data_IF_726728105316
#
_entry.id   IF_726728105316
#
_cell.length_a   1.000
_cell.length_b   1.000
_cell.length_c   1.000
_cell.angle_alpha   90.00
_cell.angle_beta   90.00
_cell.angle_gamma   90.00
#
_symmetry.space_group_name_H-M   'P 1'
#
loop_
_entity.id
_entity.type
_entity.pdbx_description
1 polymer ?
#
# COMPACT_ATOMS: atom_id res chain seq x y z
N UNK A 1 -10.58 2.71 -15.74
CA UNK A 1 -9.66 2.49 -17.43
C UNK A 1 -8.57 1.95 -17.04
N UNK A 2 -8.22 1.22 -18.10
CA UNK A 2 -7.19 0.12 -17.81
C UNK A 2 -5.83 0.56 -17.50
N UNK A 3 -5.48 1.55 -17.81
CA UNK A 3 -4.20 2.49 -18.43
C UNK A 3 -3.16 2.76 -17.06
N UNK A 4 -4.12 2.27 -16.01
CA UNK A 4 -3.54 3.13 -14.85
C UNK A 4 -2.22 2.34 -14.61
N UNK A 5 -1.92 1.11 -14.73
CA UNK A 5 -0.81 -0.04 -14.64
C UNK A 5 0.04 0.06 -15.40
N UNK A 6 -0.25 0.61 -16.86
CA UNK A 6 0.75 0.13 -18.44
C UNK A 6 1.99 0.96 -17.87
N UNK A 7 1.81 2.56 -17.64
CA UNK A 7 3.27 3.05 -17.23
C UNK A 7 3.42 3.45 -15.76
N UNK A 8 3.87 2.52 -15.01
CA UNK A 8 4.18 2.89 -13.97
C UNK A 8 5.84 2.99 -14.38
N UNK A 9 6.15 4.41 -14.12
CA UNK A 9 8.04 4.92 -14.60
C UNK A 9 9.05 3.50 -13.65
N UNK A 10 9.74 2.97 -14.23
CA UNK A 10 10.50 2.13 -13.69
C UNK A 10 11.13 2.76 -12.39
N UNK A 11 11.50 4.42 -12.53
CA UNK A 11 12.34 5.00 -11.49
C UNK A 11 10.75 4.67 -10.28
N UNK A 12 9.74 4.76 -10.67
CA UNK A 12 8.45 5.08 -9.53
C UNK A 12 8.83 3.62 -8.78
N UNK A 13 8.57 2.70 -9.71
CA UNK A 13 9.07 1.34 -9.05
C UNK A 13 10.63 1.02 -8.11
N UNK A 14 11.49 1.88 -8.20
CA UNK A 14 12.84 1.71 -8.11
C UNK A 14 12.31 2.66 -6.80
N UNK A 15 11.88 3.51 -6.36
CA UNK A 15 11.98 4.52 -5.36
C UNK A 15 10.87 3.78 -4.27
N UNK A 16 9.36 2.87 -4.75
CA UNK A 16 8.94 1.73 -4.28
C UNK A 16 10.22 0.75 -3.46
N UNK A 17 10.60 0.32 -3.77
CA UNK A 17 11.35 -0.73 -3.47
C UNK A 17 12.73 0.09 -2.43
N UNK A 18 12.95 0.80 -2.86
CA UNK A 18 14.02 1.82 -1.66
C UNK A 18 13.45 2.14 -0.94
N UNK A 19 11.97 2.42 -0.97
CA UNK A 19 11.06 2.66 0.67
C UNK A 19 11.23 1.67 0.80
N UNK A 20 10.56 0.50 0.87
CA UNK A 20 10.47 -0.71 1.22
C UNK A 20 11.65 -0.73 2.21
N UNK A 21 12.63 -0.93 1.28
CA UNK A 21 13.71 -1.50 1.75
C UNK A 21 14.19 -0.42 3.48
N UNK A 22 14.50 0.57 3.10
CA UNK A 22 14.42 1.60 4.37
C UNK A 22 13.67 1.16 5.54
N UNK A 23 12.14 0.62 5.52
CA UNK A 23 11.31 0.72 6.29
C UNK A 23 11.08 -0.70 6.66
N UNK A 24 11.68 -1.84 6.14
CA UNK A 24 12.12 -3.51 6.61
C UNK A 24 11.60 -3.80 7.47
N UNK A 25 12.75 -2.56 9.01
CA UNK A 25 12.43 -3.06 10.22
C UNK A 25 11.07 -2.69 10.57
N UNK A 26 9.74 -2.20 10.20
CA UNK A 26 8.81 -1.88 10.48
C UNK A 26 7.78 -2.70 9.98
N UNK A 27 8.04 -3.75 8.93
CA UNK A 27 6.75 -4.47 8.48
C UNK A 27 7.20 -5.83 8.26
N UNK A 28 8.64 -6.18 8.34
CA UNK A 28 9.66 -7.98 8.47
C UNK A 28 8.98 -8.59 9.51
N UNK A 29 7.86 -8.36 10.61
CA UNK A 29 7.51 -8.39 12.24
C UNK A 29 6.08 -8.53 11.96
N UNK A 30 5.47 -9.96 12.48
CA UNK A 30 3.87 -9.85 12.65
C UNK A 30 3.52 -8.51 13.59
N UNK A 31 2.20 -7.67 13.28
CA UNK A 31 2.08 -6.60 14.13
C UNK A 31 1.85 -7.48 15.42
N UNK A 32 1.48 -8.21 15.88
CA UNK A 32 1.27 -8.63 17.43
C UNK A 32 2.82 -8.90 17.68
N UNK A 33 3.95 -8.76 17.27
CA UNK A 33 5.08 -9.03 17.66
C UNK A 33 5.70 -8.02 18.06
N UNK A 34 5.28 -6.76 17.53
CA UNK A 34 5.70 -5.34 17.52
C UNK A 34 6.63 -4.79 18.96
N UNK A 35 6.11 -5.24 20.02
CA UNK A 35 5.61 -5.02 21.66
C UNK A 35 7.20 -5.58 22.11
N UNK A 36 7.00 -7.18 21.63
CA UNK A 36 7.61 -8.37 21.98
C UNK A 36 9.41 -8.55 21.30
N UNK A 37 9.21 -7.43 20.16
CA UNK A 37 10.55 -7.74 19.28
C UNK A 37 11.46 -6.37 19.13
N UNK A 38 10.98 -5.70 20.48
CA UNK A 38 11.96 -4.11 20.19
C UNK A 38 11.73 -3.04 18.96
N UNK A 39 10.36 -3.64 17.84
CA UNK A 39 10.95 -3.19 16.78
C UNK A 39 10.56 -1.48 17.08
N UNK A 40 10.23 -0.84 17.79
CA UNK A 40 9.80 0.54 18.35
C UNK A 40 11.05 0.67 18.22
N UNK A 41 12.47 0.00 19.15
CA UNK A 41 13.13 0.64 19.45
C UNK A 41 14.36 0.26 18.08
N UNK A 42 14.08 -0.25 16.71
CA UNK A 42 14.49 -0.33 15.50
C UNK A 42 14.23 1.14 15.15
N UNK A 43 13.46 2.03 15.43
CA UNK A 43 13.16 2.85 14.81
C UNK A 43 14.40 4.04 14.69
N UNK A 44 14.37 4.80 13.65
CA UNK A 44 15.14 6.23 14.05
C UNK A 44 15.17 6.68 15.16
N UNK A 45 16.03 6.86 15.79
CA UNK A 45 16.60 7.54 17.12
C UNK A 45 15.59 8.78 17.42
N UNK A 46 15.93 9.74 16.29
CA UNK A 46 15.50 11.12 16.29
C UNK A 46 13.71 10.92 16.01
N UNK A 47 13.45 9.94 15.01
CA UNK A 47 11.56 9.83 15.30
C UNK A 47 11.21 9.21 16.47
N UNK A 48 11.78 8.37 17.00
CA UNK A 48 11.60 7.87 18.71
C UNK A 48 11.33 8.79 19.77
N UNK A 49 12.56 9.81 19.42
CA UNK A 49 12.63 10.92 20.43
C UNK A 49 11.46 11.82 19.98
N UNK A 50 10.99 12.14 19.22
CA UNK A 50 9.84 13.11 18.41
C UNK A 50 8.43 12.45 19.10
N UNK A 51 8.39 11.62 18.11
CA UNK A 51 7.18 10.67 18.44
C UNK A 51 6.55 10.15 19.62
N UNK A 52 7.51 9.59 20.89
CA UNK A 52 6.95 9.46 22.10
C UNK A 52 6.47 10.76 22.89
N UNK A 53 7.14 11.67 22.53
CA UNK A 53 6.83 13.02 23.40
C UNK A 53 5.16 13.63 22.34
N UNK A 54 4.66 12.91 21.90
CA UNK A 54 3.51 13.51 20.85
C UNK A 54 1.80 13.34 21.22
N UNK A 55 1.59 14.18 21.11
CA UNK A 55 0.07 13.68 21.67
C UNK A 55 -0.54 13.34 20.66
N UNK A 56 -2.03 12.67 20.75
CA UNK A 56 -2.40 11.37 20.53
C UNK A 56 -2.78 12.24 18.71
N UNK A 57 -3.26 13.28 18.72
CA UNK A 57 -3.91 14.15 18.10
C UNK A 57 -2.92 14.36 16.73
N UNK A 58 -1.36 14.36 17.46
CA UNK A 58 -0.46 14.59 16.61
C UNK A 58 -0.05 13.58 15.76
N UNK A 59 -0.06 12.23 16.91
CA UNK A 59 0.15 10.95 16.10
C UNK A 59 -0.86 10.25 14.98
N UNK A 60 -1.63 11.03 14.85
CA UNK A 60 -3.18 10.33 13.79
C UNK A 60 -2.60 11.47 12.58
N UNK A 61 -1.56 12.34 12.50
CA UNK A 61 -1.43 13.09 11.31
C UNK A 61 -0.62 11.70 10.43
N UNK A 62 0.68 11.14 11.01
CA UNK A 62 1.52 9.89 10.58
C UNK A 62 0.51 9.38 9.10
N UNK A 63 -0.49 8.25 9.72
CA UNK A 63 -1.55 7.82 8.47
C UNK A 63 -1.84 8.56 7.45
N UNK A 64 -1.95 9.97 7.88
CA UNK A 64 -2.53 10.79 6.39
C UNK A 64 -1.53 11.33 5.72
N UNK A 65 -0.26 11.06 6.04
CA UNK A 65 1.35 11.62 5.25
C UNK A 65 1.31 12.86 5.50
N UNK A 66 0.46 13.47 6.96
CA UNK A 66 0.98 14.98 7.30
C UNK A 66 1.79 15.14 8.81
N UNK A 67 2.99 16.39 8.03
CA UNK A 67 4.63 16.44 9.04
C UNK A 67 4.00 18.07 9.36
N UNK A 68 5.11 18.08 10.68
CA UNK A 68 4.59 19.23 11.42
C UNK A 68 5.99 20.07 11.46
N UNK A 69 6.17 21.55 11.13
CA UNK A 69 7.66 21.68 11.21
C UNK A 69 8.91 21.82 11.72
N UNK A 70 8.40 20.94 13.51
CA UNK A 70 9.04 20.86 14.60
C UNK A 70 9.44 19.48 14.86
N UNK A 71 8.88 18.31 13.57
CA UNK A 71 9.38 17.15 13.41
C UNK A 71 10.74 17.05 13.14
N UNK A 72 11.53 15.55 13.10
CA UNK A 72 12.82 15.40 12.93
C UNK A 72 12.59 15.68 10.79
N UNK A 73 13.77 16.36 9.97
CA UNK A 73 13.65 16.50 8.89
C UNK A 73 13.60 15.28 8.27
N UNK A 74 13.96 14.14 8.92
CA UNK A 74 14.16 12.67 8.12
C UNK A 74 13.20 11.93 8.40
N UNK A 75 11.93 12.42 9.39
CA UNK A 75 10.33 11.76 9.54
C UNK A 75 9.82 12.79 8.81
N UNK A 76 10.09 13.80 8.38
CA UNK A 76 9.64 14.70 7.03
C UNK A 76 9.28 14.10 6.20
N UNK A 77 10.73 13.76 5.35
CA UNK A 77 11.05 13.35 4.35
C UNK A 77 10.52 12.01 4.32
N UNK A 78 10.50 10.96 5.11
CA UNK A 78 9.77 9.83 5.20
C UNK A 78 8.02 9.73 4.64
N UNK A 79 7.63 10.85 4.92
CA UNK A 79 6.40 11.11 5.15
C UNK A 79 5.85 11.79 3.63
N UNK A 80 6.87 12.41 3.47
CA UNK A 80 6.66 13.33 1.93
C UNK A 80 7.05 12.06 0.90
N UNK A 81 7.68 11.40 1.07
CA UNK A 81 8.00 10.18 0.41
C UNK A 81 7.08 8.79 -0.13
N UNK A 82 6.35 8.48 1.20
CA UNK A 82 4.95 8.17 1.23
C UNK A 82 3.84 8.43 0.49
N UNK A 83 3.39 10.26 0.66
CA UNK A 83 2.64 10.67 0.09
C UNK A 83 2.81 10.91 -1.30
N UNK A 84 3.83 10.92 -1.78
CA UNK A 84 4.42 11.29 -3.49
C UNK A 84 3.73 9.35 -4.26
N UNK A 85 4.62 8.98 -3.06
CA UNK A 85 4.55 7.21 -3.79
C UNK A 85 3.39 6.44 -3.02
N UNK A 86 2.14 7.18 -3.01
CA UNK A 86 0.64 6.73 -2.65
C UNK A 86 -0.22 6.31 -3.87
N UNK A 87 -1.08 5.17 -4.05
CA UNK A 87 -1.83 5.06 -4.97
C UNK A 87 -2.55 6.61 -5.40
N UNK A 88 -3.23 7.08 -4.36
CA UNK A 88 -3.85 8.30 -4.37
C UNK A 88 -3.15 9.38 -5.75
N UNK A 89 -1.73 9.97 -5.02
CA UNK A 89 -0.98 10.54 -5.31
C UNK A 89 -0.69 10.35 -7.04
N UNK A 90 0.01 9.01 -7.46
CA UNK A 90 0.05 8.19 -8.57
C UNK A 90 -0.92 8.50 -9.80
N UNK A 91 -2.34 8.43 -9.34
CA UNK A 91 -3.72 8.40 -10.20
C UNK A 91 -3.25 9.69 -10.39
N UNK A 92 -3.59 10.85 -9.44
CA UNK A 92 -3.90 11.88 -9.66
C UNK A 92 -2.50 12.66 -10.61
N UNK A 93 -1.41 12.17 -10.43
CA UNK A 93 -0.29 13.09 -11.11
C UNK A 93 -0.35 12.74 -12.68
N UNK A 94 -0.93 11.09 -12.97
CA UNK A 94 -0.91 10.51 -14.16
C UNK A 94 -2.60 11.09 -15.34
N UNK A 95 -2.98 11.41 -14.18
CA UNK A 95 -4.56 11.88 -15.08
C UNK A 95 -5.35 13.40 -14.69
N UNK A 96 -4.78 13.74 -13.43
CA UNK A 96 -4.94 15.04 -13.13
C UNK A 96 -6.14 14.39 -11.97
N UNK A 97 -7.20 15.72 -11.47
CA UNK A 97 -8.46 15.19 -10.80
C UNK A 97 -9.58 15.05 -11.23
N UNK A 98 -9.90 14.66 -12.59
CA UNK A 98 -10.91 14.46 -13.31
C UNK A 98 -11.36 12.78 -12.83
N UNK A 99 -10.33 11.73 -12.36
CA UNK A 99 -10.41 10.56 -12.15
C UNK A 99 -11.62 9.60 -11.32
N UNK A 100 -12.70 10.33 -11.57
CA UNK A 100 -14.21 9.81 -10.49
C UNK A 100 -14.73 8.43 -11.42
N UNK A 101 -13.87 7.93 -12.59
CA UNK A 101 -14.06 6.73 -12.98
C UNK A 101 -12.89 5.48 -12.42
N UNK A 102 -12.49 5.67 -11.90
CA UNK A 102 -11.98 4.42 -11.61
C UNK A 102 -12.58 3.52 -10.71
N UNK A 103 -13.77 4.07 -10.16
CA UNK A 103 -14.04 3.24 -9.18
C UNK A 103 -15.57 2.17 -9.87
N UNK A 104 -15.39 2.23 -11.03
CA UNK A 104 -16.91 1.26 -11.52
C UNK A 104 -15.95 0.74 -12.74
N UNK A 105 -15.44 -0.67 -11.71
CA UNK A 105 -15.98 -1.94 -12.56
C UNK A 105 -17.06 -2.31 -12.63
N UNK A 106 -17.82 -2.33 -13.59
CA UNK A 106 -19.21 -2.60 -13.21
C UNK A 106 -19.61 -4.02 -13.70
N UNK A 107 -18.56 -5.10 -14.10
CA UNK A 107 -18.24 -5.99 -14.71
C UNK A 107 -17.23 -7.24 -13.67
N UNK A 108 -17.97 -7.28 -12.58
CA UNK A 108 -17.74 -8.53 -11.49
C UNK A 108 -17.50 -10.15 -12.63
N UNK A 109 -16.28 -10.36 -12.69
CA UNK A 109 -16.39 -11.80 -13.43
C UNK A 109 -17.00 -12.77 -12.27
N UNK A 110 -17.75 -13.86 -12.51
CA UNK A 110 -18.22 -14.78 -12.05
C UNK A 110 -17.22 -16.10 -11.39
N UNK A 111 -17.04 -16.28 -10.20
CA UNK A 111 -15.66 -17.02 -9.71
C UNK A 111 -16.74 -18.60 -10.06
N UNK A 112 -15.75 -19.78 -10.42
CA UNK A 112 -16.21 -20.76 -10.73
C UNK A 112 -16.68 -21.68 -8.96
N UNK A 113 -17.74 -22.30 -8.97
CA UNK A 113 -18.24 -22.73 -7.84
C UNK A 113 -17.13 -23.70 -6.61
N UNK A 114 -16.26 -24.08 -7.74
CA UNK A 114 -15.26 -24.67 -6.91
C UNK A 114 -14.37 -23.85 -6.14
N UNK A 115 -13.82 -22.59 -6.83
CA UNK A 115 -13.17 -21.49 -6.20
C UNK A 115 -13.84 -20.40 -4.83
N UNK A 116 -15.41 -20.61 -5.08
CA UNK A 116 -16.17 -19.73 -4.34
C UNK A 116 -16.25 -20.31 -3.04
N UNK A 117 -16.09 -21.63 -2.77
CA UNK A 117 -16.85 -22.50 -1.87
C UNK A 117 -15.63 -22.44 -0.52
N UNK A 118 -16.52 -21.87 0.53
CA UNK A 118 -15.93 -21.84 1.93
C UNK A 118 -16.03 -20.29 1.57
N UNK A 119 -15.72 -19.19 0.91
CA UNK A 119 -15.91 -17.96 1.01
C UNK A 119 -16.67 -17.42 1.28
N UNK A 120 -16.32 -16.56 2.41
CA UNK A 120 -18.00 -15.26 2.69
C UNK A 120 -18.10 -14.66 1.71
N UNK A 121 -19.43 -13.97 1.77
CA UNK A 121 -19.79 -13.52 0.40
C UNK A 121 -19.27 -11.78 0.38
N UNK A 122 -18.52 -10.83 1.31
CA UNK A 122 -17.69 -10.21 1.26
C UNK A 122 -16.37 -10.73 0.38
N UNK A 123 -15.62 -11.80 0.68
CA UNK A 123 -14.69 -12.41 0.47
C UNK A 123 -14.70 -12.75 -1.43
N UNK A 124 -16.44 -13.31 -1.45
CA UNK A 124 -16.41 -13.56 -2.66
C UNK A 124 -16.68 -12.43 -3.74
N UNK A 125 -16.82 -11.18 -3.14
CA UNK A 125 -17.08 -9.93 -4.26
C UNK A 125 -15.83 -9.35 -3.96
N UNK A 126 -14.91 -9.31 -2.93
CA UNK A 126 -13.59 -8.84 -3.32
C UNK A 126 -12.83 -9.03 -4.39
N UNK A 127 -12.97 -10.63 -4.64
CA UNK A 127 -12.21 -11.85 -5.10
C UNK A 127 -12.71 -11.32 -7.06
N UNK A 128 -13.55 -11.28 -6.74
CA UNK A 128 -14.71 -11.18 -8.05
C UNK A 128 -14.14 -9.68 -8.54
N UNK A 129 -13.91 -8.91 -7.85
CA UNK A 129 -13.73 -7.40 -8.45
C UNK A 129 -12.37 -7.40 -8.81
N UNK A 130 -11.11 -7.95 -7.86
CA UNK A 130 -10.03 -8.25 -8.35
C UNK A 130 -9.65 -8.90 -9.40
N UNK A 131 -9.91 -10.02 -9.64
CA UNK A 131 -9.93 -10.92 -10.75
C UNK A 131 -10.31 -10.30 -12.22
N UNK A 132 -11.76 -9.32 -12.10
CA UNK A 132 -11.73 -8.65 -13.34
C UNK A 132 -10.81 -7.76 -13.59
N UNK A 133 -10.36 -7.17 -12.54
CA UNK A 133 -9.24 -6.13 -12.49
C UNK A 133 -7.95 -6.89 -12.95
N UNK A 134 -7.33 -7.94 -12.65
CA UNK A 134 -6.62 -8.47 -12.84
C UNK A 134 -6.58 -8.93 -14.55
N UNK A 135 -7.44 -9.24 -15.21
CA UNK A 135 -7.67 -10.00 -16.00
C UNK A 135 -7.86 -8.68 -17.38
N UNK A 136 -8.26 -7.49 -17.21
CA UNK A 136 -8.46 -6.32 -17.43
C UNK A 136 -7.35 -6.03 -17.91
N UNK A 137 -6.44 -6.06 -16.79
CA UNK A 137 -4.65 -5.27 -16.67
C UNK A 137 -3.91 -6.46 -17.24
N UNK A 138 -4.23 -7.74 -17.59
CA UNK A 138 -3.24 -8.41 -17.67
C UNK A 138 -3.18 -8.50 -19.70
N UNK A 139 -4.79 -8.21 -20.12
CA UNK A 139 -5.19 -7.40 -21.22
C UNK A 139 -4.11 -6.45 -22.22
N UNK A 140 -4.16 -5.18 -21.06
CA UNK A 140 -3.86 -4.12 -21.46
C UNK A 140 -2.07 -4.12 -21.24
N UNK A 141 -1.75 -4.53 -20.69
CA UNK A 141 -0.10 -4.67 -20.66
C UNK A 141 0.34 -6.22 -20.95
N UNK A 142 0.10 -6.79 -21.56
CA UNK A 142 0.48 -8.36 -21.82
C UNK A 142 1.37 -8.66 -20.71
N UNK A 143 1.22 -8.31 -19.45
CA UNK A 143 1.63 -9.19 -18.33
C UNK A 143 1.05 -10.47 -18.38
N UNK A 144 1.98 -11.13 -18.09
CA UNK A 144 2.14 -12.65 -17.75
C UNK A 144 2.36 -13.32 -15.87
N UNK A 145 3.06 -11.84 -15.12
CA UNK A 145 2.96 -12.19 -13.89
C UNK A 145 2.11 -11.08 -12.84
N UNK A 146 2.01 -11.34 -11.75
CA UNK A 146 1.51 -10.54 -10.68
C UNK A 146 2.11 -10.60 -9.44
N UNK A 147 2.56 -9.35 -9.03
CA UNK A 147 3.31 -9.49 -7.81
C UNK A 147 2.15 -9.21 -6.61
N UNK A 148 2.41 -9.33 -5.41
CA UNK A 148 1.48 -9.34 -4.17
C UNK A 148 1.95 -8.73 -3.48
N UNK A 149 2.58 -7.64 -2.92
CA UNK A 149 3.43 -7.37 -1.54
C UNK A 149 2.12 -6.84 -0.50
N UNK A 150 2.54 -7.37 0.52
CA UNK A 150 1.53 -7.26 1.78
C UNK A 150 0.67 -8.43 1.79
N UNK A 151 0.95 -10.06 1.29
CA UNK A 151 -0.17 -10.85 1.08
C UNK A 151 0.22 -11.38 2.45
N UNK A 152 0.85 -11.04 3.20
CA UNK A 152 1.08 -11.55 4.92
C UNK A 152 1.84 -12.78 4.76
N UNK A 153 2.50 -13.18 5.99
CA UNK A 153 2.60 -14.70 6.44
C UNK A 153 1.52 -15.58 6.45
N UNK A 154 1.47 -16.52 4.75
CA UNK A 154 0.67 -17.69 5.61
C UNK A 154 1.43 -18.67 6.27
N UNK A 155 0.12 -18.40 7.52
CA UNK A 155 0.22 -19.30 8.66
C UNK A 155 1.03 -20.83 8.17
N UNK A 156 2.00 -20.99 8.00
CA UNK A 156 2.67 -22.51 7.46
C UNK A 156 2.71 -23.02 8.84
N UNK A 157 1.86 -24.47 8.74
CA UNK A 157 1.53 -25.34 10.27
C UNK A 157 2.87 -25.56 10.75
#
# INVERSE_FOLDING_TARGET
DIAFIVEMDTKILEDIVHLLQDVQWLYNFPVTQIFTRNVIYQMPGDWREALTELPIDELNLIPQCKSQDYWPTSLQSFLERCKRLSLQQLVLHQYGPSTAALTHTSHTLQLPQEFSRGMSLKKRHEVSALLSLMKNLSESTQSSHVLDVGSGIRASP
#
